data_IF_739962898431
#
_entry.id   IF_739962898431
#
_cell.length_a   1.000
_cell.length_b   1.000
_cell.length_c   1.000
_cell.angle_alpha   90.00
_cell.angle_beta   90.00
_cell.angle_gamma   90.00
#
_symmetry.space_group_name_H-M   'P 1'
#
loop_
_entity.id
_entity.type
_entity.pdbx_description
1 polymer ?
#
# COMPACT_ATOMS: atom_id res chain seq x y z
N UNK A 1 34.15 -5.76 -31.82
CA UNK A 1 32.82 -5.43 -31.59
C UNK A 1 32.22 -6.49 -31.17
N UNK A 2 32.28 -6.95 -29.99
CA UNK A 2 31.54 -8.21 -29.14
C UNK A 2 29.78 -8.22 -28.58
N UNK A 3 29.35 -8.85 -29.52
CA UNK A 3 27.67 -8.71 -29.68
C UNK A 3 27.46 -10.13 -28.72
N UNK A 4 27.18 -9.58 -26.91
CA UNK A 4 27.00 -10.72 -26.08
C UNK A 4 25.41 -11.57 -26.87
N UNK A 5 25.57 -12.32 -27.08
CA UNK A 5 23.84 -13.53 -27.11
C UNK A 5 24.35 -13.68 -25.94
N UNK A 6 23.25 -12.75 -25.04
CA UNK A 6 22.25 -13.88 -24.49
C UNK A 6 21.22 -15.29 -24.78
N UNK A 7 21.74 -16.35 -24.13
CA UNK A 7 21.43 -17.51 -24.16
C UNK A 7 19.52 -17.25 -23.91
N UNK A 8 19.44 -17.52 -24.89
CA UNK A 8 17.18 -17.10 -25.10
C UNK A 8 16.80 -17.98 -23.61
N UNK A 9 17.07 -18.62 -23.16
CA UNK A 9 16.58 -19.73 -21.97
C UNK A 9 16.63 -19.14 -20.80
N UNK A 10 17.46 -18.52 -19.87
CA UNK A 10 17.79 -18.02 -18.35
C UNK A 10 16.77 -16.57 -18.52
N UNK A 11 16.95 -15.70 -19.69
CA UNK A 11 16.56 -14.58 -19.63
C UNK A 11 14.88 -14.66 -19.97
N UNK A 12 13.94 -15.60 -20.74
CA UNK A 12 13.07 -15.20 -20.95
C UNK A 12 12.04 -15.68 -19.23
N UNK A 13 13.21 -16.89 -18.41
CA UNK A 13 11.72 -16.92 -17.08
C UNK A 13 12.41 -15.86 -15.99
N UNK A 14 13.66 -15.23 -16.24
CA UNK A 14 13.56 -14.02 -15.58
C UNK A 14 12.86 -13.00 -15.86
N UNK A 15 11.96 -12.61 -17.23
CA UNK A 15 10.89 -11.80 -17.56
C UNK A 15 9.56 -12.26 -16.98
N UNK A 16 9.51 -13.82 -16.86
CA UNK A 16 8.18 -14.07 -16.80
C UNK A 16 7.83 -14.15 -15.23
N UNK A 17 9.46 -14.41 -14.51
CA UNK A 17 8.92 -13.90 -12.53
C UNK A 17 9.58 -12.35 -12.47
N UNK A 18 9.53 -11.63 -13.43
CA UNK A 18 9.89 -10.04 -13.18
C UNK A 18 8.30 -9.66 -13.46
N UNK A 19 7.52 -10.04 -14.36
CA UNK A 19 6.05 -10.08 -14.93
C UNK A 19 4.90 -10.49 -13.78
N UNK A 20 5.36 -11.62 -12.97
CA UNK A 20 4.52 -12.07 -11.86
C UNK A 20 4.81 -11.50 -10.99
N UNK A 21 5.97 -11.39 -10.46
CA UNK A 21 6.19 -10.08 -9.61
C UNK A 21 5.07 -8.91 -9.70
N UNK A 22 5.07 -8.28 -10.88
CA UNK A 22 4.81 -6.98 -11.33
C UNK A 22 3.15 -7.08 -11.31
N UNK A 23 2.71 -8.00 -11.37
CA UNK A 23 1.05 -8.50 -11.30
C UNK A 23 1.21 -9.16 -10.12
N UNK A 24 1.51 -9.66 -9.30
CA UNK A 24 1.31 -10.21 -8.06
C UNK A 24 0.89 -8.43 -7.02
N UNK A 25 1.96 -7.54 -7.13
CA UNK A 25 2.19 -6.60 -6.85
C UNK A 25 0.63 -5.31 -7.01
N UNK A 26 0.69 -5.66 -8.59
CA UNK A 26 -0.86 -4.80 -8.81
C UNK A 26 -1.80 -5.33 -7.75
N UNK A 27 -2.09 -6.83 -7.93
CA UNK A 27 -3.36 -7.14 -7.34
C UNK A 27 -3.38 -6.79 -5.82
N UNK A 28 -2.03 -6.54 -5.15
CA UNK A 28 -1.93 -6.77 -3.66
C UNK A 28 -2.30 -5.28 -3.42
N UNK A 29 -2.27 -4.23 -4.39
CA UNK A 29 -2.44 -2.77 -4.48
C UNK A 29 -3.87 -2.07 -4.46
N UNK A 30 -4.62 -3.09 -5.43
CA UNK A 30 -5.70 -3.62 -5.56
C UNK A 30 -6.65 -3.74 -4.10
N UNK A 31 -6.33 -4.76 -3.48
CA UNK A 31 -6.43 -5.47 -2.47
C UNK A 31 -6.94 -4.16 -1.70
N UNK A 32 -5.39 -3.38 -1.39
CA UNK A 32 -5.27 -2.23 -0.51
C UNK A 32 -5.95 -1.30 -0.38
N UNK A 33 -6.36 -1.03 -1.75
CA UNK A 33 -7.26 0.03 -2.25
C UNK A 33 -8.73 -0.14 -2.22
N UNK A 34 -9.19 -1.36 -2.38
CA UNK A 34 -10.29 -2.04 -1.89
C UNK A 34 -10.65 -1.90 -0.25
N UNK A 35 -9.77 -2.17 0.23
CA UNK A 35 -9.68 -2.40 1.85
C UNK A 35 -9.87 -0.71 2.49
N UNK A 36 -9.32 0.16 1.94
CA UNK A 36 -9.13 1.54 2.05
C UNK A 36 -10.49 2.11 1.64
N UNK A 37 -10.81 2.00 0.68
CA UNK A 37 -12.37 2.74 -0.07
C UNK A 37 -13.41 2.32 1.01
N UNK A 38 -13.50 0.89 1.78
CA UNK A 38 -14.41 0.48 2.60
C UNK A 38 -14.54 1.26 3.52
N UNK A 39 -13.19 1.82 4.13
CA UNK A 39 -12.93 1.99 5.27
C UNK A 39 -13.52 3.53 5.13
N UNK A 40 -13.17 4.42 4.08
CA UNK A 40 -13.30 6.02 3.60
C UNK A 40 -12.29 6.47 3.66
N UNK A 41 -10.94 6.15 3.81
CA UNK A 41 -9.76 6.81 3.08
C UNK A 41 -8.94 6.02 2.34
N UNK A 42 -7.78 7.23 1.56
CA UNK A 42 -7.02 6.66 0.83
C UNK A 42 -5.75 6.24 1.64
N UNK A 43 -4.71 5.04 0.75
CA UNK A 43 -3.69 4.64 0.93
C UNK A 43 -2.61 5.97 1.79
N UNK A 44 -2.32 6.89 1.12
CA UNK A 44 -1.64 7.76 1.40
C UNK A 44 -2.14 8.11 2.83
N UNK A 45 -3.53 8.15 3.21
CA UNK A 45 -4.09 9.08 4.80
C UNK A 45 -3.69 7.78 5.34
N UNK A 46 -3.64 6.23 4.84
CA UNK A 46 -3.59 5.04 5.84
C UNK A 46 -1.88 5.21 6.21
N UNK A 47 -1.32 5.65 5.29
CA UNK A 47 0.44 5.76 6.09
C UNK A 47 0.60 6.64 7.20
N UNK A 48 -0.09 7.69 6.82
CA UNK A 48 -0.38 9.43 7.81
C UNK A 48 -0.80 8.35 9.18
N UNK A 49 -2.06 8.32 8.98
CA UNK A 49 -2.49 7.40 10.26
C UNK A 49 -1.80 6.51 10.76
N UNK A 50 -1.49 5.10 10.43
CA UNK A 50 -0.29 4.60 10.76
C UNK A 50 0.94 5.01 11.54
N UNK A 51 1.36 6.12 11.30
CA UNK A 51 2.58 7.35 11.96
C UNK A 51 1.56 7.39 13.00
N UNK A 52 0.50 8.26 13.17
CA UNK A 52 -0.57 8.20 14.14
C UNK A 52 -0.42 7.48 15.25
N UNK A 53 -0.64 6.55 15.33
CA UNK A 53 -1.05 5.21 15.83
C UNK A 53 0.02 4.84 16.77
N UNK A 54 1.35 4.87 15.71
CA UNK A 54 2.68 4.78 16.76
C UNK A 54 3.38 5.50 17.39
N UNK A 55 2.84 6.98 17.12
CA UNK A 55 3.00 7.70 18.32
C UNK A 55 2.43 8.01 18.98
N UNK A 56 1.07 7.27 19.03
CA UNK A 56 -0.09 7.33 20.54
C UNK A 56 0.53 6.40 21.22
N UNK A 57 1.11 5.26 20.78
CA UNK A 57 1.62 4.28 21.57
C UNK A 57 0.11 2.87 21.65
N UNK A 58 -0.91 3.01 21.19
CA UNK A 58 -1.95 2.70 21.32
C UNK A 58 -3.27 3.72 21.82
N UNK A 59 -2.27 4.53 22.69
CA UNK A 59 -3.80 5.06 23.42
C UNK A 59 -3.95 6.50 22.72
N UNK A 60 -3.21 7.63 23.04
CA UNK A 60 -3.49 9.28 22.74
C UNK A 60 -2.26 9.37 22.47
N UNK A 61 -2.05 10.74 21.53
CA UNK A 61 -1.09 11.74 21.20
C UNK A 61 -0.90 13.03 21.08
N UNK A 62 -0.33 14.12 21.97
CA UNK A 62 -0.68 15.09 21.85
C UNK A 62 -0.76 15.73 20.68
N UNK A 63 -1.34 16.81 20.21
CA UNK A 63 -2.06 17.57 19.02
C UNK A 63 -0.47 17.94 18.14
N UNK A 64 -0.12 18.61 19.30
CA UNK A 64 1.72 19.26 19.51
C UNK A 64 2.78 18.83 18.48
N UNK A 65 2.81 17.59 19.37
CA UNK A 65 4.03 16.12 18.94
C UNK A 65 3.78 15.99 17.41
N UNK A 66 2.26 15.35 17.34
CA UNK A 66 1.64 15.48 15.56
C UNK A 66 2.38 17.03 14.57
N UNK A 67 2.12 17.68 15.25
CA UNK A 67 2.34 19.30 14.41
C UNK A 67 4.13 19.14 14.27
N UNK A 68 4.58 18.74 15.24
CA UNK A 68 6.42 18.67 15.48
C UNK A 68 6.94 17.54 14.39
N UNK A 69 5.93 16.46 14.18
CA UNK A 69 6.25 15.65 13.00
C UNK A 69 6.27 16.00 11.56
N UNK A 70 5.78 17.33 11.50
CA UNK A 70 5.31 17.49 9.92
C UNK A 70 3.93 17.49 9.57
N UNK A 71 3.23 16.81 10.31
CA UNK A 71 1.38 16.99 10.02
C UNK A 71 0.86 17.90 10.06
N UNK A 72 0.23 18.31 8.86
CA UNK A 72 -0.61 19.69 8.88
C UNK A 72 -1.87 19.63 9.64
N UNK A 73 -2.23 20.60 10.70
CA UNK A 73 -3.45 20.56 11.16
C UNK A 73 -4.77 20.54 10.65
N UNK A 74 -4.70 21.29 9.37
CA UNK A 74 -5.62 20.80 8.18
C UNK A 74 -6.24 19.28 7.97
N UNK A 75 -5.06 18.71 7.85
CA UNK A 75 -5.28 17.33 7.39
C UNK A 75 -5.64 16.39 8.68
N UNK A 76 -4.92 16.71 10.35
CA UNK A 76 -5.67 16.37 11.09
C UNK A 76 -7.28 16.90 11.62
N UNK A 77 -7.91 17.81 11.08
CA UNK A 77 -9.03 17.64 10.71
C UNK A 77 -9.45 17.16 10.22
N UNK A 78 -9.29 17.20 8.77
CA UNK A 78 -9.88 16.35 7.98
C UNK A 78 -10.27 14.77 8.13
N UNK A 79 -9.09 14.31 9.02
CA UNK A 79 -9.75 13.19 9.34
C UNK A 79 -10.56 13.03 10.41
N UNK A 80 -10.49 13.87 11.38
CA UNK A 80 -11.69 14.19 12.28
C UNK A 80 -12.74 14.48 11.93
N UNK A 81 -12.95 15.44 11.03
CA UNK A 81 -14.17 15.12 10.19
C UNK A 81 -14.63 13.84 9.43
N UNK A 82 -14.06 13.22 9.16
CA UNK A 82 -14.12 11.83 8.45
C UNK A 82 -14.38 10.79 9.20
N UNK A 83 -14.04 11.18 10.74
CA UNK A 83 -14.47 10.00 11.86
C UNK A 83 -13.09 8.95 12.28
N UNK A 84 -12.33 9.44 11.68
CA UNK A 84 -10.84 8.62 11.41
C UNK A 84 -9.94 8.56 12.58
N UNK A 85 -10.04 10.08 13.46
CA UNK A 85 -9.77 10.63 14.37
C UNK A 85 -10.30 11.03 15.45
N UNK A 86 -10.52 10.97 16.61
CA UNK A 86 -11.36 11.62 17.81
C UNK A 86 -10.09 12.49 18.77
N UNK A 87 -10.53 13.64 18.82
CA UNK A 87 -10.50 14.53 19.70
C UNK A 87 -10.35 14.24 21.28
N UNK A 88 -9.76 14.17 22.47
CA UNK A 88 -10.02 15.08 23.81
C UNK A 88 -9.42 16.10 23.87
N UNK A 89 -9.81 16.79 25.02
CA UNK A 89 -9.42 17.72 25.34
C UNK A 89 -8.42 17.62 26.75
N UNK A 90 -7.47 18.00 27.15
CA UNK A 90 -7.77 18.13 28.65
C UNK A 90 -7.60 19.65 29.31
N UNK A 91 -8.63 20.08 29.56
CA UNK A 91 -9.01 21.21 30.28
C UNK A 91 -8.35 21.81 31.54
N UNK A 92 -7.74 20.90 32.10
CA UNK A 92 -7.19 21.08 33.03
C UNK A 92 -5.76 21.85 32.87
N UNK A 93 -4.93 21.52 31.82
CA UNK A 93 -3.38 21.04 31.24
C UNK A 93 -3.71 22.13 30.20
N UNK A 94 -5.24 22.33 28.92
CA UNK A 94 -5.10 23.26 27.93
C UNK A 94 -4.45 22.40 26.53
N UNK A 95 -4.45 21.33 27.22
CA UNK A 95 -3.49 20.07 26.01
C UNK A 95 -5.10 19.50 25.08
N UNK A 96 -4.53 19.65 23.85
CA UNK A 96 -5.70 18.97 22.77
C UNK A 96 -4.90 17.61 22.17
N UNK A 97 -5.36 16.53 22.57
CA UNK A 97 -5.25 15.12 21.99
C UNK A 97 -5.99 14.38 21.49
N UNK A 98 -5.14 13.64 20.35
CA UNK A 98 -5.75 12.90 19.30
C UNK A 98 -5.81 11.10 19.10
N UNK A 99 -6.70 11.00 18.67
CA UNK A 99 -6.70 8.84 19.03
C UNK A 99 -7.19 8.45 18.02
N UNK A 100 -6.79 7.15 17.62
CA UNK A 100 -7.39 6.33 16.06
C UNK A 100 -9.10 6.10 16.61
N UNK A 101 -9.82 6.37 15.71
CA UNK A 101 -10.83 5.78 16.01
C UNK A 101 -11.35 3.81 15.63
N UNK A 102 -12.09 3.24 16.17
CA UNK A 102 -11.43 1.60 16.33
C UNK A 102 -11.96 1.15 15.00
N UNK A 103 -12.53 2.33 14.28
CA UNK A 103 -13.07 1.70 12.83
C UNK A 103 -11.57 2.03 11.98
N UNK A 104 -10.84 3.27 12.47
CA UNK A 104 -9.40 3.41 11.70
C UNK A 104 -8.41 2.00 11.92
N UNK A 105 -8.56 1.40 13.32
CA UNK A 105 -7.93 0.76 13.83
C UNK A 105 -8.12 -0.34 13.33
N UNK A 106 -9.37 -1.25 13.45
CA UNK A 106 -9.78 -2.56 12.21
C UNK A 106 -9.44 -1.92 10.45
N UNK A 107 -9.32 -0.83 10.54
CA UNK A 107 -8.86 -0.78 8.89
C UNK A 107 -7.76 -0.83 8.96
N UNK A 108 -6.84 -0.24 9.53
CA UNK A 108 -5.39 -0.50 9.45
C UNK A 108 -4.61 -2.04 9.67
N UNK A 109 -5.43 -2.84 10.69
CA UNK A 109 -5.17 -4.18 10.66
C UNK A 109 -5.80 -5.16 9.51
N UNK A 110 -6.84 -4.70 9.35
CA UNK A 110 -6.89 -5.34 8.27
C UNK A 110 -6.13 -5.19 7.14
N UNK A 111 -5.25 -4.02 6.39
CA UNK A 111 -4.43 -3.72 5.74
C UNK A 111 -2.94 -4.45 6.17
N UNK A 112 -3.01 -4.49 7.38
CA UNK A 112 -1.84 -4.91 7.65
C UNK A 112 -1.86 -6.73 7.52
N UNK A 113 -2.94 -6.97 7.76
CA UNK A 113 -3.40 -8.27 7.88
C UNK A 113 -3.09 -9.06 5.98
N UNK A 114 -3.61 -7.90 4.90
CA UNK A 114 -3.04 -8.83 4.02
C UNK A 114 -1.51 -8.91 3.81
N UNK A 115 -0.69 -7.88 4.55
CA UNK A 115 1.35 -8.37 4.58
C UNK A 115 0.94 -9.60 5.07
N UNK A 116 0.14 -10.21 6.10
CA UNK A 116 0.78 -11.34 7.28
C UNK A 116 0.25 -12.63 6.73
N UNK A 117 -0.99 -12.49 5.31
CA UNK A 117 -1.57 -13.62 4.87
C UNK A 117 -1.49 -13.75 3.83
N UNK A 118 -0.46 -13.04 3.13
CA UNK A 118 0.37 -13.18 1.33
C UNK A 118 1.79 -13.73 2.18
N UNK A 119 1.78 -15.42 2.47
CA UNK A 119 2.70 -16.18 2.00
C UNK A 119 2.56 -16.33 0.55
N UNK A 120 3.40 -15.13 0.07
CA UNK A 120 3.53 -14.92 -1.83
C UNK A 120 2.64 -16.07 -2.29
N UNK A 121 1.23 -16.50 -2.44
CA UNK A 121 0.59 -17.10 -3.07
C UNK A 121 0.75 -16.26 -4.48
N UNK A 122 1.83 -16.39 -5.14
CA UNK A 122 2.63 -16.19 -6.28
C UNK A 122 1.16 -16.82 -7.44
N UNK A 123 0.45 -15.35 -7.68
CA UNK A 123 -0.96 -15.86 -8.88
C UNK A 123 -1.04 -16.37 -9.55
N UNK A 124 -1.46 -17.70 -9.52
CA UNK A 124 -1.54 -18.68 -10.85
C UNK A 124 -1.06 -18.32 -12.25
N UNK A 125 -0.68 -17.77 -12.87
CA UNK A 125 -0.47 -17.05 -13.60
C UNK A 125 -0.52 -18.02 -14.56
N UNK A 126 -1.44 -18.50 -15.30
CA UNK A 126 -2.10 -18.99 -16.21
C UNK A 126 -0.87 -18.92 -17.83
N UNK A 127 -0.17 -20.56 -17.98
CA UNK A 127 0.83 -20.66 -18.39
C UNK A 127 0.67 -20.08 -20.10
N UNK A 128 -0.74 -20.26 -20.07
CA UNK A 128 -1.43 -20.13 -21.34
C UNK A 128 -1.48 -18.25 -21.72
N UNK A 129 -1.76 -17.18 -20.94
CA UNK A 129 -1.89 -15.97 -20.69
C UNK A 129 -0.64 -15.68 -21.19
N UNK A 130 0.53 -16.27 -20.23
CA UNK A 130 1.76 -15.76 -20.74
C UNK A 130 2.31 -15.89 -21.86
N UNK A 131 2.08 -17.36 -22.54
CA UNK A 131 2.40 -17.80 -23.93
C UNK A 131 1.82 -17.00 -24.82
N UNK A 132 0.31 -16.13 -24.83
CA UNK A 132 0.13 -15.83 -25.58
C UNK A 132 0.16 -13.88 -25.52
N UNK A 133 1.05 -13.88 -24.66
CA UNK A 133 1.10 -12.32 -24.44
C UNK A 133 2.96 -12.40 -24.58
N UNK A 134 3.39 -13.45 -24.74
CA UNK A 134 5.05 -13.37 -25.35
C UNK A 134 5.10 -14.19 -27.24
N UNK A 135 3.57 -14.15 -27.41
CA UNK A 135 3.46 -14.59 -29.18
C UNK A 135 3.05 -13.11 -29.51
N UNK A 136 2.31 -11.99 -28.56
CA UNK A 136 2.26 -11.26 -29.31
C UNK A 136 3.79 -10.15 -29.26
N UNK A 137 4.12 -10.40 -28.32
CA UNK A 137 5.63 -9.48 -27.83
C UNK A 137 6.62 -10.16 -28.90
N UNK A 138 6.71 -11.34 -29.67
CA UNK A 138 7.45 -11.80 -30.54
C UNK A 138 6.68 -11.17 -31.87
N UNK A 139 6.05 -11.15 -32.18
CA UNK A 139 5.13 -10.39 -33.26
C UNK A 139 5.76 -9.38 -33.54
N UNK A 140 5.80 -8.48 -32.54
CA UNK A 140 6.21 -6.61 -32.24
C UNK A 140 7.83 -6.53 -32.74
N UNK A 141 8.46 -7.67 -32.05
CA UNK A 141 9.68 -7.40 -32.22
C UNK A 141 10.29 -8.22 -33.74
N UNK A 142 9.14 -9.02 -34.25
CA UNK A 142 9.60 -9.10 -35.33
C UNK A 142 9.24 -8.24 -36.50
N UNK A 143 8.12 -7.77 -36.20
CA UNK A 143 8.44 -5.69 -36.95
C UNK A 143 9.63 -4.79 -37.15
N UNK A 144 10.60 -5.32 -36.39
CA UNK A 144 11.57 -4.22 -35.85
C UNK A 144 12.64 -5.21 -36.85
N UNK A 145 12.60 -5.86 -36.89
CA UNK A 145 13.95 -6.72 -37.74
C UNK A 145 13.96 -6.25 -39.39
#
# INVERSE_FOLDING_TARGET
>A
MAIYYLEKKPAVNEIVDSVRASVASLQYFEKMDAICDQIGFSLDDAIVLQRIKEMAAGRYVELTTVEAAGYSIEQIMTFKKAGLLMGMRDTEHAKDYIMLTPKTINGLQAIAATYDNDVVSVPKVNIADVEEMMAAASKVFQKYQ
#
